data_IF_358522120629
#
_entry.id   IF_358522120629
#
_cell.length_a   1.000
_cell.length_b   1.000
_cell.length_c   1.000
_cell.angle_alpha   90.00
_cell.angle_beta   90.00
_cell.angle_gamma   90.00
#
_symmetry.space_group_name_H-M   'P 1'
#
loop_
_entity.id
_entity.type
_entity.pdbx_description
1 polymer ?
#
# COMPACT_ATOMS: atom_id res chain seq x y z
N UNK A 1 21.24 -32.61 0.41
CA UNK A 1 20.80 -32.57 1.93
C UNK A 1 20.40 -31.09 2.49
N UNK A 2 19.82 -30.35 1.32
CA UNK A 2 20.00 -29.03 1.77
C UNK A 2 18.67 -28.18 1.49
N UNK A 3 17.45 -28.38 1.46
CA UNK A 3 16.12 -28.29 1.01
C UNK A 3 15.19 -27.95 2.12
N UNK A 4 15.40 -28.19 3.43
CA UNK A 4 14.52 -28.14 4.09
C UNK A 4 14.56 -26.76 4.97
N UNK A 5 15.33 -26.29 4.90
CA UNK A 5 15.05 -24.66 5.68
C UNK A 5 14.95 -23.39 5.07
N UNK A 6 14.40 -23.32 3.85
CA UNK A 6 13.77 -22.51 3.51
C UNK A 6 12.02 -21.91 3.31
N UNK A 7 11.53 -22.81 4.19
CA UNK A 7 9.71 -22.67 4.77
C UNK A 7 9.84 -22.51 5.60
N UNK A 8 10.94 -22.34 6.89
CA UNK A 8 10.44 -21.89 7.95
C UNK A 8 10.15 -20.78 8.51
N UNK A 9 10.80 -19.95 8.03
CA UNK A 9 10.49 -17.90 8.44
C UNK A 9 9.16 -17.62 7.91
N UNK A 10 8.64 -18.19 7.06
CA UNK A 10 7.22 -17.90 6.45
C UNK A 10 6.00 -17.70 7.31
N UNK A 11 6.07 -18.86 8.51
CA UNK A 11 5.15 -19.41 9.50
C UNK A 11 5.20 -18.25 10.89
N UNK A 12 6.38 -17.51 11.22
CA UNK A 12 6.13 -17.18 12.62
C UNK A 12 5.85 -15.90 12.47
N UNK A 13 5.41 -14.92 11.43
CA UNK A 13 4.99 -13.77 11.29
C UNK A 13 3.75 -13.59 10.94
N UNK A 14 2.63 -14.81 11.05
CA UNK A 14 1.31 -14.97 10.72
C UNK A 14 0.27 -14.34 11.61
N UNK A 15 0.87 -14.58 13.37
CA UNK A 15 -0.12 -14.57 14.22
C UNK A 15 -0.21 -12.77 14.42
N UNK A 16 0.67 -12.02 13.74
CA UNK A 16 0.70 -10.64 14.32
C UNK A 16 0.32 -10.00 13.00
N UNK A 17 -0.74 -10.75 12.21
CA UNK A 17 -1.55 -10.20 11.20
C UNK A 17 -2.79 -9.45 11.55
N UNK A 18 -3.53 -10.44 12.58
CA UNK A 18 -4.89 -9.98 13.29
C UNK A 18 -5.17 -8.36 13.99
N UNK A 19 -3.80 -7.94 13.98
CA UNK A 19 -4.25 -6.69 14.72
C UNK A 19 -3.73 -5.23 13.66
N UNK A 20 -4.17 -5.41 12.55
CA UNK A 20 -4.18 -4.84 11.16
C UNK A 20 -5.65 -4.04 11.87
N UNK A 21 -5.64 -2.59 11.86
CA UNK A 21 -7.24 -1.59 12.27
C UNK A 21 -6.99 -1.14 11.24
N UNK A 22 -7.80 -1.79 10.12
CA UNK A 22 -8.46 -1.33 8.91
C UNK A 22 -8.18 0.09 8.41
N UNK A 23 -7.45 0.52 7.39
CA UNK A 23 -7.50 1.83 7.39
C UNK A 23 -8.63 2.16 6.66
N UNK A 24 -9.71 2.58 6.99
CA UNK A 24 -11.07 2.77 6.08
C UNK A 24 -10.76 3.65 5.76
N UNK A 25 -10.76 4.14 4.12
CA UNK A 25 -10.86 5.37 3.99
C UNK A 25 -9.40 6.08 3.16
N UNK A 26 -8.19 5.66 3.42
CA UNK A 26 -6.79 5.97 3.33
C UNK A 26 -6.98 5.65 1.46
N UNK A 27 -7.01 6.89 0.57
CA UNK A 27 -6.93 6.59 -0.44
C UNK A 27 -4.80 6.46 -0.93
N UNK A 28 -4.82 5.76 -1.88
CA UNK A 28 -3.32 5.33 -2.64
C UNK A 28 -3.04 5.22 -3.81
N UNK A 29 -2.31 5.76 -4.54
CA UNK A 29 -1.99 5.50 -6.04
C UNK A 29 -1.09 4.19 -6.36
N UNK A 30 -2.32 3.49 -7.31
CA UNK A 30 -1.93 2.14 -7.79
C UNK A 30 -0.41 2.20 -8.71
N UNK A 31 0.63 2.72 -8.37
CA UNK A 31 1.49 2.71 -9.45
C UNK A 31 2.42 1.35 -9.00
N UNK A 32 2.70 0.57 -9.39
CA UNK A 32 3.29 -0.27 -9.29
C UNK A 32 5.22 -0.25 -9.34
N UNK A 33 5.72 -0.15 -8.15
CA UNK A 33 6.73 0.31 -8.50
C UNK A 33 7.91 -1.46 -8.25
N UNK A 34 7.33 -2.29 -8.12
CA UNK A 34 8.09 -3.71 -7.55
C UNK A 34 9.64 -3.22 -8.85
N UNK A 35 10.78 -3.89 -8.09
CA UNK A 35 11.80 -4.14 -8.90
C UNK A 35 11.82 -5.20 -9.99
N UNK A 36 10.99 -5.85 -9.62
CA UNK A 36 11.55 -6.64 -10.60
C UNK A 36 10.68 -6.47 -11.99
N UNK A 37 9.54 -5.43 -11.80
CA UNK A 37 9.11 -5.19 -13.23
C UNK A 37 9.77 -3.39 -13.78
N UNK A 38 10.70 -3.39 -12.88
CA UNK A 38 11.25 -1.49 -13.54
C UNK A 38 12.69 -2.26 -14.17
N UNK A 39 13.00 -3.34 -14.17
CA UNK A 39 14.36 -3.53 -15.03
C UNK A 39 15.70 -3.56 -14.55
N UNK A 40 16.11 -2.87 -12.94
CA UNK A 40 16.69 -2.85 -12.37
C UNK A 40 17.49 -4.21 -11.85
N UNK A 41 18.71 -4.52 -12.72
CA UNK A 41 19.02 -5.75 -12.78
C UNK A 41 20.22 -5.47 -10.98
N UNK A 42 18.97 -6.55 -10.01
CA UNK A 42 19.28 -6.22 -8.80
C UNK A 42 20.14 -7.58 -8.47
N UNK A 43 21.83 -7.80 -8.78
CA UNK A 43 22.51 -8.56 -8.13
C UNK A 43 22.47 -9.06 -7.13
N UNK A 44 23.23 -10.24 -6.80
CA UNK A 44 22.62 -10.83 -5.14
C UNK A 44 23.82 -9.62 -3.88
N UNK A 45 22.98 -9.07 -2.67
CA UNK A 45 23.77 -8.23 -1.83
C UNK A 45 23.80 -6.63 -2.70
N UNK A 46 22.59 -6.54 -3.94
CA UNK A 46 21.93 -4.93 -3.52
C UNK A 46 21.14 -4.87 -2.88
N UNK A 47 20.50 -3.63 -2.90
CA UNK A 47 19.57 -2.98 -1.95
C UNK A 47 19.18 -1.68 -3.02
N UNK A 48 17.53 -1.76 -2.91
CA UNK A 48 16.78 -0.99 -3.62
C UNK A 48 16.64 0.23 -2.53
N UNK A 49 16.34 1.49 -2.29
CA UNK A 49 15.48 2.56 -1.28
C UNK A 49 14.47 3.13 -2.54
N UNK A 50 12.99 2.77 -2.12
CA UNK A 50 12.29 3.88 -3.09
C UNK A 50 11.36 4.65 -2.03
N UNK A 51 11.39 5.55 -2.32
CA UNK A 51 10.72 6.86 -1.79
C UNK A 51 9.60 7.22 -2.49
N UNK A 52 8.19 7.19 -2.32
CA UNK A 52 7.02 7.53 -3.04
C UNK A 52 6.10 8.54 -2.60
N UNK A 53 6.33 9.99 -2.32
CA UNK A 53 5.25 10.85 -1.66
C UNK A 53 3.95 10.94 -2.75
N UNK A 54 2.67 10.68 -2.29
CA UNK A 54 1.38 10.83 -2.82
C UNK A 54 1.00 11.83 -2.31
N UNK A 55 -0.07 12.44 -2.95
CA UNK A 55 -0.66 13.67 -2.47
C UNK A 55 -1.99 13.52 -3.40
N UNK A 56 -3.40 13.32 -2.56
CA UNK A 56 -4.65 12.66 -3.11
C UNK A 56 -5.64 13.69 -2.57
N UNK A 57 -6.37 14.77 -3.76
CA UNK A 57 -7.16 15.89 -3.42
C UNK A 57 -8.76 15.55 -3.58
N UNK A 58 -9.76 14.47 -2.72
CA UNK A 58 -10.62 13.84 -3.25
C UNK A 58 -11.74 14.95 -2.59
N UNK A 59 -12.26 16.10 -3.76
CA UNK A 59 -13.42 17.01 -3.49
C UNK A 59 -14.25 17.25 -4.14
N UNK A 60 -14.71 15.81 -4.97
CA UNK A 60 -15.93 15.65 -6.19
C UNK A 60 -16.24 14.86 -5.37
N UNK A 61 -17.62 14.61 -5.36
CA UNK A 61 -18.73 13.44 -5.78
C UNK A 61 -18.94 12.88 -6.63
N UNK A 62 -18.92 11.66 -6.85
CA UNK A 62 -19.12 10.96 -8.03
C UNK A 62 -20.14 9.92 -7.94
N UNK A 63 -21.10 9.58 -8.61
CA UNK A 63 -22.04 8.52 -8.55
C UNK A 63 -21.59 8.16 -10.47
N UNK A 64 -21.36 6.33 -10.48
CA UNK A 64 -20.68 5.84 -11.41
C UNK A 64 -19.46 6.58 -11.79
N UNK A 65 -19.56 6.93 -12.97
CA UNK A 65 -18.92 7.58 -14.46
C UNK A 65 -18.85 9.24 -14.66
N UNK A 66 -19.83 9.90 -13.70
CA UNK A 66 -20.23 11.44 -13.47
C UNK A 66 -20.17 11.69 -12.32
N UNK A 67 -19.64 13.12 -12.08
CA UNK A 67 -19.56 13.80 -11.04
C UNK A 67 -21.36 14.43 -11.00
N UNK A 68 -21.48 14.46 -9.24
CA UNK A 68 -22.53 14.85 -8.86
C UNK A 68 -22.12 15.74 -8.38
N UNK A 69 -23.76 16.99 -7.77
CA UNK A 69 -23.92 17.71 -6.92
C UNK A 69 -24.07 17.52 -5.29
N UNK A 70 -23.74 17.85 -4.55
CA UNK A 70 -24.11 17.47 -3.13
C UNK A 70 -25.60 17.56 -3.00
N UNK A 71 -26.52 18.20 -3.97
CA UNK A 71 -28.05 18.41 -3.71
C UNK A 71 -28.37 16.84 -4.54
N UNK A 72 -27.30 16.43 -4.78
CA UNK A 72 -27.94 14.98 -5.85
C UNK A 72 -27.47 13.71 -4.79
N UNK A 73 -26.86 13.84 -3.93
CA UNK A 73 -26.21 12.65 -3.00
C UNK A 73 -27.20 12.41 -2.17
N UNK A 74 -27.94 10.70 -1.78
CA UNK A 74 -28.41 10.54 -1.17
C UNK A 74 -28.38 9.94 -0.21
N UNK A 75 -27.44 9.64 0.16
CA UNK A 75 -26.21 9.41 1.51
C UNK A 75 -27.13 9.61 2.52
N UNK A 76 -26.48 8.89 3.37
CA UNK A 76 -26.69 9.17 4.98
C UNK A 76 -26.10 10.12 5.42
N UNK A 77 -24.93 10.26 4.29
CA UNK A 77 -23.54 11.22 5.44
C UNK A 77 -22.99 11.70 4.01
N UNK A 78 -23.05 13.25 3.71
CA UNK A 78 -22.41 14.14 2.53
C UNK A 78 -20.83 14.17 2.60
N UNK A 79 -20.01 13.23 2.01
CA UNK A 79 -18.57 13.47 1.87
C UNK A 79 -18.32 14.61 1.11
N UNK A 80 -17.58 15.84 2.07
CA UNK A 80 -17.25 16.94 1.41
C UNK A 80 -15.91 16.88 1.10
N UNK A 81 -15.21 16.92 1.85
CA UNK A 81 -13.09 16.75 0.93
C UNK A 81 -12.75 15.47 1.92
N UNK A 82 -11.33 14.51 1.68
CA UNK A 82 -10.81 13.63 2.03
C UNK A 82 -9.47 14.14 1.14
N UNK A 83 -8.35 14.35 2.16
CA UNK A 83 -7.22 14.13 1.34
C UNK A 83 -5.97 13.82 2.37
N UNK A 84 -5.13 13.13 1.31
CA UNK A 84 -4.40 12.05 1.50
C UNK A 84 -3.32 12.70 1.42
N UNK A 85 -2.39 12.55 2.34
CA UNK A 85 -0.43 12.56 2.17
C UNK A 85 0.18 11.39 2.26
N UNK A 86 0.10 10.65 1.62
CA UNK A 86 0.90 9.42 1.73
C UNK A 86 2.75 9.35 1.71
N UNK A 87 3.37 9.29 2.63
CA UNK A 87 4.41 9.02 1.89
C UNK A 87 4.94 7.27 2.46
N UNK A 88 5.24 6.29 1.78
CA UNK A 88 5.18 5.12 1.21
C UNK A 88 7.21 5.05 1.09
N UNK A 89 7.72 4.42 2.01
CA UNK A 89 8.88 3.83 1.68
C UNK A 89 9.38 2.23 1.96
N UNK A 90 9.67 2.12 0.72
CA UNK A 90 10.24 0.45 0.42
C UNK A 90 11.67 0.37 0.16
N UNK A 91 12.02 -0.65 0.73
CA UNK A 91 13.58 -1.06 0.95
C UNK A 91 13.68 -2.83 0.42
N UNK A 92 14.10 -2.47 -0.75
CA UNK A 92 14.45 -4.29 -1.93
C UNK A 92 15.55 -4.48 -1.42
N UNK A 93 16.09 -5.87 -0.97
CA UNK A 93 17.28 -6.19 -0.66
C UNK A 93 17.46 -7.79 -1.72
N UNK A 94 18.39 -8.13 -2.66
CA UNK A 94 18.54 -9.65 -3.23
C UNK A 94 19.65 -9.90 -2.24
N UNK A 95 19.06 -10.67 -1.86
CA UNK A 95 19.73 -11.83 -0.89
C UNK A 95 20.57 -13.12 -1.85
N UNK A 96 20.12 -13.47 -3.19
CA UNK A 96 20.88 -14.30 -3.67
C UNK A 96 20.19 -14.53 -5.45
N UNK A 97 20.74 -15.01 -6.27
CA UNK A 97 20.33 -15.19 -7.93
C UNK A 97 18.88 -15.53 -7.75
N UNK A 98 18.08 -16.23 -6.37
CA UNK A 98 16.54 -16.82 -6.96
C UNK A 98 15.69 -16.01 -5.40
N UNK A 99 16.47 -15.52 -4.89
CA UNK A 99 15.22 -15.06 -3.64
C UNK A 99 15.83 -13.24 -3.21
N UNK A 100 14.90 -12.31 -3.33
CA UNK A 100 14.95 -11.10 -3.11
C UNK A 100 13.62 -11.04 -1.49
N UNK A 101 14.20 -9.71 -0.74
CA UNK A 101 13.14 -9.34 0.47
C UNK A 101 12.88 -8.17 0.16
N UNK A 102 11.61 -7.66 0.42
CA UNK A 102 11.05 -6.19 0.18
C UNK A 102 10.27 -5.76 1.49
N UNK A 103 10.23 -4.57 2.75
CA UNK A 103 9.86 -4.17 2.92
C UNK A 103 9.45 -2.54 3.03
N UNK A 104 8.20 -2.86 2.78
CA UNK A 104 7.72 -1.40 3.25
C UNK A 104 6.78 -0.97 4.42
N UNK A 105 7.31 0.70 4.23
CA UNK A 105 6.21 1.46 5.80
C UNK A 105 5.70 2.49 4.88
N UNK A 106 4.38 2.43 5.22
CA UNK A 106 3.15 3.74 4.77
C UNK A 106 3.72 4.71 6.14
N UNK A 107 3.41 5.85 6.13
CA UNK A 107 3.32 6.62 6.67
C UNK A 107 2.22 7.57 6.35
N UNK A 108 0.97 7.71 6.97
CA UNK A 108 -0.02 8.46 6.36
C UNK A 108 -0.48 9.85 7.23
N UNK A 109 -0.90 11.02 6.23
CA UNK A 109 -1.99 11.88 6.89
C UNK A 109 -2.86 12.30 6.17
N UNK A 110 -3.81 12.30 7.06
CA UNK A 110 -4.97 11.95 6.30
C UNK A 110 -5.94 13.07 6.74
N UNK A 111 -6.79 13.89 6.49
CA UNK A 111 -7.71 14.88 6.69
C UNK A 111 -9.45 14.64 6.13
N UNK A 112 -10.06 14.93 6.45
CA UNK A 112 -11.67 14.32 5.69
C UNK A 112 -12.51 14.85 7.03
N UNK A 113 -13.72 14.93 6.07
CA UNK A 113 -14.60 15.99 6.61
C UNK A 113 -16.09 15.28 5.95
N UNK A 114 -17.07 15.43 6.25
CA UNK A 114 -18.25 15.11 5.90
C UNK A 114 -19.43 15.79 6.81
N UNK A 115 -20.63 15.44 5.92
CA UNK A 115 -21.88 16.17 6.93
C UNK A 115 -22.66 14.87 7.05
N UNK A 116 -22.91 13.96 8.36
CA UNK A 116 -24.36 13.28 8.56
C UNK A 116 -25.34 14.29 8.45
N UNK A 117 -26.06 13.30 7.40
CA UNK A 117 -27.11 14.41 6.75
C UNK A 117 -28.73 14.39 7.65
N UNK A 118 -28.59 12.98 8.26
CA UNK A 118 -29.77 13.15 8.92
C UNK A 118 -29.82 13.83 10.80
N UNK A 119 -28.36 14.74 10.99
CA UNK A 119 -28.06 14.94 12.34
C UNK A 119 -27.96 17.17 11.48
N UNK A 120 -27.64 16.98 10.19
CA UNK A 120 -26.73 18.32 10.24
C UNK A 120 -25.47 17.94 10.73
N UNK A 121 -24.67 17.40 11.17
CA UNK A 121 -23.63 17.39 11.48
C UNK A 121 -22.72 17.62 11.06
N UNK A 122 -21.39 18.48 11.17
CA UNK A 122 -20.30 18.59 10.25
C UNK A 122 -19.32 17.32 11.51
N UNK A 123 -18.81 16.74 10.58
CA UNK A 123 -17.51 16.10 11.86
C UNK A 123 -16.48 15.93 10.63
N UNK A 124 -15.30 16.00 11.26
CA UNK A 124 -14.06 15.66 11.07
C UNK A 124 -12.90 15.47 11.31
N UNK A 125 -11.90 14.59 10.82
CA UNK A 125 -11.05 13.89 11.66
C UNK A 125 -9.67 14.11 10.65
N UNK A 126 -8.48 14.85 11.94
CA UNK A 126 -7.27 14.56 11.08
C UNK A 126 -6.28 13.86 11.81
N UNK A 127 -5.38 12.91 11.17
CA UNK A 127 -4.64 12.02 11.51
C UNK A 127 -3.18 12.01 10.94
N UNK A 128 -2.24 11.93 11.42
CA UNK A 128 -1.02 11.10 10.77
C UNK A 128 -0.69 10.30 11.78
N UNK A 129 -0.08 8.72 10.73
CA UNK A 129 -0.25 7.77 11.61
C UNK A 129 0.72 6.38 10.57
N UNK A 130 1.75 5.56 10.78
CA UNK A 130 2.06 4.33 10.40
C UNK A 130 0.96 3.76 10.16
N UNK A 131 1.11 3.39 8.65
CA UNK A 131 -0.36 2.52 7.98
C UNK A 131 0.08 0.81 8.36
N UNK A 132 -0.13 -0.43 7.90
CA UNK A 132 0.30 -1.39 7.92
C UNK A 132 1.83 -1.96 7.00
N UNK A 133 2.42 -2.24 8.06
CA UNK A 133 3.92 -2.32 7.57
C UNK A 133 3.82 -3.13 6.43
N UNK A 134 4.17 -4.24 5.65
CA UNK A 134 4.46 -5.00 5.03
C UNK A 134 5.81 -6.26 4.48
N UNK A 135 6.15 -6.71 4.52
CA UNK A 135 7.54 -7.83 4.26
C UNK A 135 6.97 -8.54 3.37
N UNK A 136 7.54 -8.83 2.40
CA UNK A 136 7.41 -10.05 0.92
C UNK A 136 8.85 -10.22 1.07
N UNK A 137 8.37 -12.18 0.76
CA UNK A 137 9.60 -12.79 -0.04
C UNK A 137 9.87 -13.10 -1.53
N UNK A 138 10.70 -12.92 -2.10
CA UNK A 138 10.24 -13.12 -3.66
C UNK A 138 11.23 -14.62 -4.02
N UNK A 139 10.29 -15.54 -4.37
CA UNK A 139 11.68 -16.57 -4.58
C UNK A 139 11.00 -16.86 -6.41
N UNK A 140 12.15 -16.32 -7.01
CA UNK A 140 12.50 -16.94 -8.35
C UNK A 140 13.14 -18.12 -8.72
N UNK A 141 11.55 -19.16 -9.52
CA UNK A 141 12.19 -20.43 -10.02
C UNK A 141 13.08 -20.22 -11.40
N UNK A 142 14.34 -20.23 -11.11
CA UNK A 142 15.42 -20.20 -12.61
C UNK A 142 15.67 -21.51 -13.07
N UNK A 143 14.87 -21.64 -14.55
CA UNK A 143 15.29 -23.23 -15.13
C UNK A 143 16.90 -22.58 -15.67
N UNK A 144 18.21 -23.20 -15.31
CA UNK A 144 19.50 -23.08 -15.24
C UNK A 144 19.70 -23.67 -16.61
N UNK A 145 18.96 -24.26 -17.30
CA UNK A 145 18.56 -24.58 -18.68
C UNK A 145 18.40 -23.62 -19.53
N UNK A 146 17.35 -22.97 -19.47
CA UNK A 146 16.99 -21.89 -20.34
C UNK A 146 16.84 -20.29 -19.59
N UNK A 147 17.81 -19.67 -19.64
CA UNK A 147 17.88 -18.29 -19.15
C UNK A 147 16.62 -17.36 -19.58
N UNK A 148 15.96 -17.76 -20.95
CA UNK A 148 14.98 -16.57 -21.65
C UNK A 148 14.01 -16.88 -21.63
N UNK A 149 13.29 -18.01 -20.24
CA UNK A 149 11.84 -18.00 -19.73
C UNK A 149 11.81 -18.17 -17.97
#
# INVERSE_FOLDING_TARGET
MKKRFAIVCGLALLPAAGAAQASCGTAFCVLNTNWATQGVAAEPGTARLDMRFEFVDQKHLQSGTRRISQAEDTAGTTELRTINRNLLTTVDYTLSKNWAVSVSVPVVDRSHSHIDNTTATFEKWDFTKTGDTRALGFYRFADEKNPLV
#
